data_IF_222889492174
#
_entry.id   IF_222889492174
#
_cell.length_a   1.000
_cell.length_b   1.000
_cell.length_c   1.000
_cell.angle_alpha   90.00
_cell.angle_beta   90.00
_cell.angle_gamma   90.00
#
_symmetry.space_group_name_H-M   'P 1'
#
loop_
_entity.id
_entity.type
_entity.pdbx_description
1 polymer ?
#
# COMPACT_ATOMS: atom_id res chain seq x y z
N UNK A 1 17.49 -15.43 8.64
CA UNK A 1 16.29 -14.74 7.85
C UNK A 1 15.61 -13.97 9.02
N UNK A 2 15.67 -14.94 10.58
CA UNK A 2 15.23 -13.88 11.71
C UNK A 2 16.17 -12.78 12.05
N UNK A 3 17.21 -12.39 11.93
CA UNK A 3 18.31 -11.94 12.23
C UNK A 3 18.06 -10.22 11.52
N UNK A 4 17.49 -10.13 10.11
CA UNK A 4 17.90 -8.57 9.78
C UNK A 4 16.00 -8.47 9.80
N UNK A 5 14.95 -9.16 10.32
CA UNK A 5 13.64 -8.80 10.27
C UNK A 5 13.26 -7.56 11.77
N UNK A 6 14.17 -8.41 12.95
CA UNK A 6 13.87 -7.37 14.02
C UNK A 6 13.88 -5.85 14.26
N UNK A 7 15.18 -5.77 13.33
CA UNK A 7 15.05 -3.72 13.58
C UNK A 7 13.97 -3.33 12.52
N UNK A 8 13.24 -4.03 11.92
CA UNK A 8 12.30 -3.30 10.41
C UNK A 8 11.67 -2.81 11.17
N UNK A 9 10.87 -3.58 11.90
CA UNK A 9 9.79 -3.80 13.16
C UNK A 9 9.49 -2.81 14.45
N UNK A 10 10.48 -1.95 14.48
CA UNK A 10 9.92 -0.66 15.78
C UNK A 10 9.12 0.28 15.16
N UNK A 11 8.89 0.35 16.49
CA UNK A 11 7.60 1.25 16.78
C UNK A 11 7.93 2.11 16.75
N UNK A 12 7.72 3.15 16.10
CA UNK A 12 8.47 5.20 16.80
C UNK A 12 7.88 5.72 15.51
N UNK A 13 8.54 7.08 15.72
CA UNK A 13 8.77 8.25 14.48
C UNK A 13 10.31 8.21 14.24
N UNK A 14 10.31 7.78 12.68
CA UNK A 14 11.44 7.84 11.94
C UNK A 14 11.25 9.24 10.56
N UNK A 15 12.74 9.35 10.70
CA UNK A 15 12.97 10.54 9.61
C UNK A 15 13.44 10.28 8.51
N UNK A 16 12.26 10.29 7.65
CA UNK A 16 12.66 9.96 5.92
C UNK A 16 13.42 11.08 5.67
N UNK A 17 13.00 12.22 5.45
CA UNK A 17 14.06 13.33 4.94
C UNK A 17 14.10 14.28 6.46
N UNK A 18 15.16 14.65 6.84
CA UNK A 18 16.16 15.24 7.49
C UNK A 18 15.21 17.03 7.70
N UNK A 19 14.51 16.92 9.00
CA UNK A 19 13.38 17.89 9.02
C UNK A 19 12.10 18.36 8.15
N UNK A 20 11.92 17.26 6.99
CA UNK A 20 10.94 17.84 6.22
C UNK A 20 10.33 16.51 6.14
N UNK A 21 10.40 15.37 6.14
CA UNK A 21 9.74 13.95 6.56
C UNK A 21 9.58 13.17 7.32
N UNK A 22 8.35 12.93 7.79
CA UNK A 22 8.46 11.89 9.19
C UNK A 22 7.39 10.77 8.85
N UNK A 23 7.98 9.53 9.33
CA UNK A 23 6.48 8.39 9.33
C UNK A 23 6.86 8.00 10.77
N UNK A 24 5.58 7.95 11.22
CA UNK A 24 5.13 7.09 12.30
C UNK A 24 4.68 5.69 12.14
N UNK A 25 5.83 4.74 12.41
CA UNK A 25 5.50 3.04 12.24
C UNK A 25 5.39 2.07 13.42
N UNK A 26 4.72 1.17 13.03
CA UNK A 26 4.56 -0.27 13.62
C UNK A 26 3.12 -0.05 14.86
N UNK A 27 2.70 1.37 15.02
CA UNK A 27 1.34 2.00 15.58
C UNK A 27 0.33 1.44 14.94
N UNK A 28 0.27 0.31 13.86
CA UNK A 28 -0.86 0.05 12.75
C UNK A 28 0.22 -0.84 11.75
N UNK A 29 -0.94 -1.67 10.84
CA UNK A 29 -0.68 -2.16 9.72
C UNK A 29 0.83 -1.27 8.49
N UNK A 30 -0.37 0.31 8.18
CA UNK A 30 0.31 1.40 7.35
C UNK A 30 0.91 2.35 8.34
N UNK A 31 1.87 2.74 7.47
CA UNK A 31 2.58 4.36 8.20
C UNK A 31 1.80 5.27 7.55
N UNK A 32 1.64 6.19 9.07
CA UNK A 32 1.29 7.59 9.60
C UNK A 32 2.24 8.44 8.57
N UNK A 33 1.91 9.12 7.98
CA UNK A 33 3.15 10.03 7.24
C UNK A 33 3.10 11.48 7.73
N UNK A 34 4.33 12.27 7.66
CA UNK A 34 3.95 13.57 7.74
C UNK A 34 5.10 14.69 6.84
N UNK A 35 4.16 15.41 6.28
CA UNK A 35 4.98 16.20 5.19
C UNK A 35 5.25 18.20 5.51
N UNK A 36 5.98 17.97 6.09
CA UNK A 36 6.60 19.54 6.35
C UNK A 36 5.70 20.38 4.97
N UNK A 37 5.38 21.47 5.47
CA UNK A 37 4.77 22.35 4.35
C UNK A 37 5.40 24.18 4.52
N UNK A 38 5.10 25.20 4.03
CA UNK A 38 5.35 25.98 4.14
C UNK A 38 4.64 27.19 5.77
N UNK A 39 3.54 26.51 6.05
CA UNK A 39 3.32 27.09 6.84
C UNK A 39 2.48 25.88 7.98
N UNK A 40 3.00 24.65 7.64
CA UNK A 40 1.98 23.58 8.64
C UNK A 40 3.06 22.60 8.10
N UNK A 41 1.64 20.99 7.72
CA UNK A 41 1.68 19.92 7.48
C UNK A 41 0.86 19.38 6.69
N UNK A 42 1.40 18.29 5.67
CA UNK A 42 0.33 17.51 5.14
C UNK A 42 0.42 15.96 5.67
N UNK A 43 -0.78 15.58 5.54
CA UNK A 43 -0.47 14.16 6.51
C UNK A 43 -0.67 13.25 5.04
N UNK A 44 0.03 12.23 5.37
CA UNK A 44 -0.38 11.04 3.93
C UNK A 44 -0.61 9.62 4.77
N UNK A 45 -1.92 9.06 4.88
CA UNK A 45 -2.89 8.50 4.96
C UNK A 45 -2.87 8.11 6.62
N UNK A 46 -3.75 7.75 6.60
CA UNK A 46 -4.20 7.96 8.38
C UNK A 46 -4.53 6.99 9.29
N UNK A 47 -4.18 5.68 9.00
CA UNK A 47 -4.09 4.71 9.60
C UNK A 47 -5.31 4.10 9.41
N UNK A 48 -6.00 2.73 10.24
CA UNK A 48 -7.18 1.80 9.84
C UNK A 48 -8.05 2.43 11.08
N UNK A 49 -7.49 3.00 12.53
CA UNK A 49 -8.81 3.55 12.97
C UNK A 49 -8.40 5.30 13.45
N UNK A 50 -9.60 5.66 14.13
CA UNK A 50 -8.94 6.95 15.42
C UNK A 50 -8.27 7.01 16.20
N UNK A 51 -8.26 5.46 16.84
CA UNK A 51 -7.35 5.61 18.21
C UNK A 51 -5.91 5.26 17.74
N UNK A 52 -5.67 4.69 17.16
CA UNK A 52 -4.32 4.73 16.04
C UNK A 52 -3.55 5.78 15.55
N UNK A 53 -4.64 6.43 14.78
CA UNK A 53 -4.24 7.62 14.20
C UNK A 53 -3.99 9.06 15.39
N UNK A 54 -5.00 9.01 16.01
CA UNK A 54 -4.54 9.81 17.34
C UNK A 54 -3.69 10.05 17.99
N UNK A 55 -3.03 8.21 18.33
CA UNK A 55 -2.13 8.13 19.16
C UNK A 55 -0.95 7.96 18.22
N UNK A 56 -0.59 8.37 17.01
CA UNK A 56 0.22 8.63 15.98
C UNK A 56 0.83 10.29 16.15
N UNK A 57 -0.40 11.01 15.44
CA UNK A 57 -0.34 12.45 16.12
C UNK A 57 0.32 12.74 17.29
N UNK A 58 -0.26 12.18 18.44
CA UNK A 58 0.55 12.60 19.56
C UNK A 58 2.06 12.29 19.55
N UNK A 59 2.79 11.39 19.61
CA UNK A 59 3.94 10.69 19.77
C UNK A 59 4.40 11.74 18.84
N UNK A 60 4.38 11.86 17.54
CA UNK A 60 4.89 12.96 16.71
C UNK A 60 5.18 13.97 17.30
N UNK A 61 4.29 14.60 17.97
CA UNK A 61 4.13 16.41 18.48
C UNK A 61 5.08 15.96 19.43
N UNK A 62 5.52 15.28 20.54
CA UNK A 62 5.97 14.64 21.49
C UNK A 62 7.49 14.64 21.18
N UNK A 63 7.83 13.89 20.10
CA UNK A 63 8.98 14.11 19.31
C UNK A 63 9.74 15.28 19.13
N UNK A 64 8.95 15.96 18.41
CA UNK A 64 9.07 17.32 17.71
C UNK A 64 9.59 18.21 18.70
N UNK A 65 8.78 18.04 19.33
CA UNK A 65 8.40 19.53 20.59
C UNK A 65 7.22 20.32 19.65
N UNK A 66 6.76 19.90 18.93
CA UNK A 66 5.92 20.83 18.03
C UNK A 66 4.16 20.53 17.94
N UNK A 67 3.54 21.49 17.77
CA UNK A 67 1.57 21.52 17.70
C UNK A 67 1.93 21.25 16.11
N UNK A 68 1.45 20.09 16.22
CA UNK A 68 1.68 19.48 14.93
C UNK A 68 -0.38 19.76 14.08
N UNK A 69 -1.06 19.44 14.86
CA UNK A 69 -2.19 19.49 15.26
C UNK A 69 -2.91 20.27 15.06
N UNK A 70 -2.84 21.93 15.13
CA UNK A 70 -2.82 22.84 14.80
C UNK A 70 -2.98 23.68 13.24
N UNK A 71 -1.89 22.88 13.26
CA UNK A 71 -0.86 23.18 11.87
C UNK A 71 -0.88 22.43 10.56
N UNK A 72 -2.10 21.51 10.58
CA UNK A 72 -2.60 20.48 9.59
C UNK A 72 -3.20 21.30 8.58
N UNK A 73 -2.51 21.45 7.57
CA UNK A 73 -3.25 22.20 6.28
C UNK A 73 -4.13 21.12 4.69
N UNK A 74 -3.12 20.05 4.84
CA UNK A 74 -3.95 19.16 3.99
C UNK A 74 -3.87 17.67 4.20
N UNK A 75 -4.38 16.35 4.25
CA UNK A 75 -4.69 15.17 3.55
C UNK A 75 -4.44 14.38 3.12
N UNK A 76 -3.68 13.93 2.24
CA UNK A 76 -4.01 13.47 0.92
C UNK A 76 -3.91 11.66 1.46
N UNK A 77 -4.38 10.73 0.51
CA UNK A 77 -5.02 9.45 0.89
C UNK A 77 -4.76 8.80 -0.17
N UNK A 78 -4.20 8.04 0.02
CA UNK A 78 -3.72 7.27 -1.44
C UNK A 78 -4.71 6.17 -1.90
N UNK A 79 -5.49 5.50 -1.68
CA UNK A 79 -6.56 4.86 -1.88
C UNK A 79 -8.06 4.42 -0.87
N UNK A 80 -8.27 3.39 -1.21
CA UNK A 80 -10.00 3.16 -0.35
C UNK A 80 -9.42 1.94 0.23
N UNK A 81 -8.76 1.73 0.67
CA UNK A 81 -8.59 0.71 1.83
C UNK A 81 -8.83 1.32 3.33
N UNK A 82 -9.23 0.65 4.11
CA UNK A 82 -9.54 1.04 5.42
C UNK A 82 -8.57 1.28 5.98
N UNK A 83 -7.15 0.59 6.15
CA UNK A 83 -5.70 1.15 6.62
C UNK A 83 -4.82 2.68 6.19
N UNK A 84 -5.69 3.20 5.19
CA UNK A 84 -5.24 4.54 4.61
C UNK A 84 -5.94 5.41 5.03
N UNK A 85 -7.10 5.32 5.24
CA UNK A 85 -8.12 6.62 5.72
C UNK A 85 -8.67 6.27 6.83
N UNK A 86 -8.78 5.02 7.47
CA UNK A 86 -9.83 4.85 8.61
C UNK A 86 -10.13 5.89 9.87
N UNK A 87 -8.61 6.08 9.94
CA UNK A 87 -7.82 6.89 11.16
C UNK A 87 -8.67 8.64 10.97
N UNK A 88 -9.37 8.92 9.81
CA UNK A 88 -9.04 10.58 9.53
C UNK A 88 -9.59 11.07 10.96
N UNK A 89 -10.34 10.87 11.46
CA UNK A 89 -11.05 11.39 12.94
C UNK A 89 -9.94 11.61 14.04
N UNK A 90 -8.81 11.28 13.61
CA UNK A 90 -7.94 11.19 14.67
C UNK A 90 -6.76 12.17 14.22
N UNK A 91 -6.56 12.65 13.34
CA UNK A 91 -6.33 13.63 12.74
C UNK A 91 -6.60 14.85 12.77
N UNK A 92 -8.11 14.88 11.99
CA UNK A 92 -8.71 16.46 11.49
C UNK A 92 -10.14 16.07 12.21
N UNK A 93 -11.16 16.64 12.94
CA UNK A 93 -12.26 16.52 12.64
C UNK A 93 -13.22 17.21 11.35
N UNK A 94 -14.20 17.22 11.27
CA UNK A 94 -15.44 17.00 10.23
C UNK A 94 -15.40 18.54 9.91
N UNK A 95 -15.30 19.56 11.09
CA UNK A 95 -15.25 20.91 11.55
C UNK A 95 -14.24 21.46 10.72
N UNK A 96 -12.94 21.43 10.83
CA UNK A 96 -11.87 21.60 10.00
C UNK A 96 -11.41 21.45 8.67
N UNK A 97 -12.35 20.48 8.48
CA UNK A 97 -12.82 20.33 6.55
C UNK A 97 -13.31 20.90 5.80
N UNK A 98 -13.01 21.02 4.62
CA UNK A 98 -13.66 22.01 3.76
C UNK A 98 -12.25 23.10 2.75
N UNK A 99 -13.26 23.44 1.46
CA UNK A 99 -12.71 24.52 1.02
C UNK A 99 -12.51 25.70 1.18
N UNK A 100 -12.86 26.65 2.36
CA UNK A 100 -12.83 27.67 2.86
C UNK A 100 -11.05 27.99 2.91
N UNK A 101 -11.31 29.18 3.36
CA UNK A 101 -9.75 29.67 3.36
C UNK A 101 -9.33 29.18 5.06
N UNK A 102 -8.34 28.48 5.45
CA UNK A 102 -7.91 28.12 6.58
C UNK A 102 -8.58 26.85 6.63
N UNK A 103 -9.14 26.26 6.36
CA UNK A 103 -10.06 24.68 6.06
C UNK A 103 -8.60 23.76 5.69
N UNK A 104 -9.02 22.21 5.98
CA UNK A 104 -8.16 21.70 5.81
C UNK A 104 -8.58 21.18 4.77
N UNK A 105 -7.99 20.36 3.58
CA UNK A 105 -8.53 19.87 2.60
C UNK A 105 -7.86 18.06 2.29
N UNK A 106 -9.09 17.56 1.82
CA UNK A 106 -8.61 15.80 2.06
C UNK A 106 -8.85 15.94 0.04
N UNK A 107 -7.21 15.39 0.02
CA UNK A 107 -7.12 14.67 -1.36
C UNK A 107 -7.08 13.45 -1.65
N UNK A 108 -7.98 12.90 -2.83
CA UNK A 108 -8.11 11.09 -2.87
C UNK A 108 -8.28 11.12 -4.31
N UNK A 109 -7.92 9.49 -5.13
CA UNK A 109 -8.11 9.95 -6.34
C UNK A 109 -9.58 9.34 -6.35
N UNK A 110 -9.90 9.91 -8.06
CA UNK A 110 -11.10 9.88 -8.28
C UNK A 110 -11.32 8.22 -8.42
N UNK A 111 -12.83 8.66 -8.21
CA UNK A 111 -13.56 6.85 -7.46
C UNK A 111 -13.38 6.63 -6.32
N UNK A 112 -12.94 7.29 -4.83
CA UNK A 112 -12.33 6.64 -3.97
C UNK A 112 -13.62 6.48 -3.25
N UNK A 113 -14.27 7.21 -3.39
CA UNK A 113 -15.86 6.68 -2.53
C UNK A 113 -16.39 5.72 -3.05
N UNK A 114 -16.68 5.28 -3.91
CA UNK A 114 -17.29 4.30 -4.88
C UNK A 114 -16.50 2.76 -3.73
N UNK A 115 -14.94 3.04 -4.44
CA UNK A 115 -14.71 1.73 -3.86
C UNK A 115 -14.73 1.30 -2.43
N UNK A 116 -14.79 2.85 -1.82
CA UNK A 116 -14.24 2.29 -0.47
C UNK A 116 -15.53 1.99 -0.10
N UNK A 117 -16.97 1.94 -0.63
CA UNK A 117 -18.18 1.74 -0.30
C UNK A 117 -18.49 -0.04 -0.60
N UNK A 118 -18.05 -0.01 -1.91
CA UNK A 118 -17.63 -1.04 -2.57
C UNK A 118 -16.88 -2.30 -1.42
N UNK A 119 -15.88 -1.86 -1.17
CA UNK A 119 -14.64 -3.08 -0.22
C UNK A 119 -15.50 -2.84 0.95
N UNK A 120 -15.73 -2.01 1.73
CA UNK A 120 -15.80 -1.73 3.20
C UNK A 120 -17.28 -2.17 3.53
N UNK A 121 -18.36 -2.09 2.82
CA UNK A 121 -19.56 -2.68 2.74
C UNK A 121 -20.48 -3.55 2.18
N UNK A 122 -20.08 -3.75 0.81
CA UNK A 122 -20.72 -4.56 0.16
C UNK A 122 -20.18 -6.49 0.54
N UNK A 123 -19.18 -6.30 0.93
CA UNK A 123 -18.60 -7.77 1.01
C UNK A 123 -18.27 -7.34 2.57
N UNK A 124 -18.23 -6.63 3.31
CA UNK A 124 -17.37 -6.26 4.62
C UNK A 124 -17.48 -7.34 5.64
N UNK A 125 -18.40 -7.67 5.85
CA UNK A 125 -18.72 -8.69 6.90
C UNK A 125 -18.28 -10.01 6.44
N UNK A 126 -17.96 -10.45 5.21
CA UNK A 126 -17.06 -11.41 4.98
C UNK A 126 -15.35 -11.51 4.62
N UNK A 127 -15.53 -10.21 4.20
CA UNK A 127 -13.80 -9.78 4.30
C UNK A 127 -13.56 -9.69 5.36
N UNK A 128 -13.91 -9.40 6.54
CA UNK A 128 -13.38 -9.19 7.88
C UNK A 128 -13.42 -10.56 8.68
N UNK A 129 -14.26 -11.43 8.70
CA UNK A 129 -13.94 -13.01 8.82
C UNK A 129 -12.96 -13.55 8.32
N UNK A 130 -12.56 -13.41 7.21
CA UNK A 130 -11.47 -13.42 6.31
C UNK A 130 -10.19 -13.00 6.60
N UNK A 131 -10.25 -12.03 7.42
CA UNK A 131 -8.98 -11.45 7.39
C UNK A 131 -7.96 -11.71 8.16
N UNK A 132 -8.85 -12.69 9.55
CA UNK A 132 -8.15 -13.81 10.40
C UNK A 132 -6.85 -14.67 9.61
N UNK A 133 -7.49 -14.96 8.82
CA UNK A 133 -6.49 -15.87 7.67
C UNK A 133 -5.24 -15.27 7.17
N UNK A 134 -5.48 -13.98 7.00
CA UNK A 134 -4.71 -13.42 6.29
C UNK A 134 -3.67 -12.25 6.96
N UNK A 135 -4.41 -11.75 8.16
CA UNK A 135 -3.08 -11.01 9.07
C UNK A 135 -2.77 -12.37 10.59
N UNK A 136 -3.14 -13.24 10.17
CA UNK A 136 -3.10 -14.16 11.67
C UNK A 136 -3.64 -13.78 12.63
N UNK A 137 -5.36 -13.37 12.79
CA UNK A 137 -5.79 -12.08 13.88
C UNK A 137 -5.75 -13.20 15.18
N UNK A 138 -6.25 -14.64 15.05
CA UNK A 138 -6.19 -15.65 15.83
C UNK A 138 -5.06 -15.97 16.48
N UNK A 139 -4.02 -15.92 16.42
CA UNK A 139 -2.55 -15.84 16.22
C UNK A 139 -2.03 -15.26 17.51
N UNK A 140 -1.25 -15.35 18.44
CA UNK A 140 -0.96 -14.92 19.67
C UNK A 140 0.62 -14.17 18.95
N UNK A 141 1.04 -12.74 19.29
CA UNK A 141 1.78 -12.24 18.63
C UNK A 141 3.21 -12.43 19.56
N UNK A 142 4.20 -12.71 18.68
CA UNK A 142 5.55 -13.27 19.31
C UNK A 142 5.90 -13.98 17.94
N UNK A 143 7.40 -14.76 18.65
CA UNK A 143 8.23 -15.95 17.61
C UNK A 143 7.55 -16.94 17.79
N UNK A 144 7.19 -17.67 18.37
CA UNK A 144 5.70 -18.66 18.58
C UNK A 144 4.25 -18.26 17.61
N UNK A 145 4.08 -17.49 17.15
CA UNK A 145 3.00 -17.11 16.35
C UNK A 145 2.72 -16.61 15.35
N UNK A 146 1.89 -15.50 15.60
CA UNK A 146 2.47 -14.22 14.22
C UNK A 146 3.51 -13.17 14.77
N UNK A 147 4.48 -13.17 13.65
CA UNK A 147 5.73 -12.02 13.75
C UNK A 147 5.28 -10.91 13.51
N UNK A 148 4.56 -10.79 12.12
CA UNK A 148 4.13 -9.72 11.90
C UNK A 148 3.04 -9.75 10.64
N UNK A 149 2.64 -9.37 9.83
CA UNK A 149 1.48 -8.75 9.04
C UNK A 149 2.13 -9.43 7.18
N UNK A 150 3.75 -9.16 7.63
CA UNK A 150 4.29 -8.86 6.03
C UNK A 150 4.10 -7.22 5.42
N UNK A 151 3.04 -6.45 5.84
CA UNK A 151 3.27 -5.34 5.86
C UNK A 151 3.63 -4.28 6.86
N UNK A 152 2.65 -5.03 8.15
CA UNK A 152 3.41 -4.37 9.38
C UNK A 152 3.71 -5.22 10.30
N UNK A 153 3.78 -4.78 12.01
CA UNK A 153 3.93 -5.79 12.88
C UNK A 153 2.59 -6.10 13.58
N UNK A 154 1.52 -5.55 12.99
CA UNK A 154 0.20 -6.03 13.32
C UNK A 154 -1.11 -5.14 12.89
N UNK A 155 -2.14 -5.51 12.74
CA UNK A 155 -3.67 -4.58 12.75
C UNK A 155 -3.80 -4.23 14.23
N UNK A 156 -4.08 -2.49 13.74
CA UNK A 156 -4.41 -2.12 15.45
C UNK A 156 -6.10 -2.50 15.39
N UNK A 157 -6.92 -2.30 16.78
CA UNK A 157 -8.19 -1.70 16.88
C UNK A 157 -8.43 -0.93 17.04
N UNK A 158 -9.92 -0.38 16.70
CA UNK A 158 -10.48 0.80 16.87
C UNK A 158 -11.32 1.08 16.57
N UNK A 159 -12.00 2.58 16.40
CA UNK A 159 -13.49 3.21 15.47
C UNK A 159 -12.73 3.42 14.38
N UNK A 160 -13.15 2.64 13.21
CA UNK A 160 -13.18 2.97 11.67
C UNK A 160 -13.52 4.21 11.13
N UNK A 161 -12.96 5.36 10.60
CA UNK A 161 -13.79 6.42 10.45
C UNK A 161 -13.80 7.20 9.50
N UNK A 162 -14.63 8.09 9.02
CA UNK A 162 -14.45 8.67 7.78
C UNK A 162 -15.15 10.25 7.55
N UNK A 163 -14.22 11.05 6.82
CA UNK A 163 -14.87 12.06 6.09
C UNK A 163 -14.83 12.05 5.13
N UNK A 164 -15.89 13.04 4.23
CA UNK A 164 -16.00 13.13 2.85
C UNK A 164 -14.76 14.23 2.44
N UNK A 165 -14.28 13.41 1.06
CA UNK A 165 -13.57 14.27 0.63
C UNK A 165 -13.21 15.35 0.51
N UNK A 166 -12.67 16.41 -0.22
CA UNK A 166 -12.77 17.50 -0.86
C UNK A 166 -12.67 17.71 -2.08
N UNK A 167 -11.44 17.18 -2.47
CA UNK A 167 -10.98 17.00 -3.76
C UNK A 167 -10.32 15.85 -4.37
N UNK A 168 -11.03 15.30 -5.94
CA UNK A 168 -10.53 14.21 -6.36
C UNK A 168 -9.84 14.46 -7.14
N UNK A 169 -8.41 13.89 -7.58
CA UNK A 169 -7.78 13.93 -8.33
C UNK A 169 -8.22 13.09 -9.22
N UNK A 170 -8.50 13.84 -10.59
CA UNK A 170 -9.19 13.05 -11.79
C UNK A 170 -8.02 12.34 -12.81
N UNK A 171 -6.86 13.21 -13.18
CA UNK A 171 -5.78 13.27 -13.83
C UNK A 171 -4.71 13.49 -13.11
N UNK A 172 -3.35 12.85 -13.87
CA UNK A 172 -2.17 12.96 -13.27
C UNK A 172 -2.06 14.85 -13.44
N UNK A 173 -1.92 15.13 -12.05
CA UNK A 173 -1.84 16.83 -12.20
C UNK A 173 -0.36 17.30 -11.02
N UNK A 174 -0.35 18.41 -11.45
CA UNK A 174 0.53 19.19 -10.52
C UNK A 174 0.04 20.51 -9.45
N UNK A 175 -0.02 20.05 -7.90
CA UNK A 175 -0.82 20.82 -7.21
C UNK A 175 0.16 22.19 -6.03
N UNK A 176 0.11 23.01 -5.92
CA UNK A 176 0.54 24.00 -5.02
C UNK A 176 -0.29 23.83 -3.48
N UNK A 177 0.27 22.64 -2.50
CA UNK A 177 -0.42 22.88 -1.30
C UNK A 177 0.29 23.50 -0.45
N UNK A 178 -0.13 24.27 0.66
CA UNK A 178 0.75 24.81 1.62
C UNK A 178 2.05 25.64 0.54
N UNK A 179 1.71 26.15 -0.17
CA UNK A 179 3.51 26.67 -1.00
C UNK A 179 4.22 25.39 -0.79
N UNK A 180 4.12 24.26 -1.15
CA UNK A 180 4.49 22.81 -1.19
C UNK A 180 4.18 22.76 -2.86
N UNK A 181 4.79 22.09 -3.78
CA UNK A 181 4.49 21.05 -5.21
C UNK A 181 4.61 19.63 -4.75
N UNK A 182 2.96 19.49 -4.91
CA UNK A 182 2.92 17.85 -5.51
C UNK A 182 2.69 17.44 -7.03
N UNK A 183 3.00 16.99 -7.07
CA UNK A 183 2.55 16.30 -8.33
C UNK A 183 2.14 14.46 -8.00
N UNK A 184 0.99 14.63 -8.71
CA UNK A 184 0.18 13.38 -8.76
C UNK A 184 0.28 12.39 -9.88
N UNK A 185 0.07 11.45 -9.61
CA UNK A 185 0.44 10.00 -10.63
C UNK A 185 -0.79 9.03 -9.90
N UNK A 186 -2.00 9.37 -10.72
CA UNK A 186 -3.23 7.94 -11.01
C UNK A 186 -2.55 6.49 -11.50
N UNK A 187 -2.69 5.48 -10.71
CA UNK A 187 -2.30 4.62 -10.66
C UNK A 187 -3.22 3.45 -10.57
N UNK A 188 -4.37 4.07 -11.34
CA UNK A 188 -5.65 2.92 -11.09
C UNK A 188 -5.42 1.57 -11.44
N UNK A 189 -6.57 0.70 -10.56
CA UNK A 189 -6.47 -0.83 -10.67
C UNK A 189 -4.82 -1.34 -10.44
N UNK A 190 -4.15 -1.14 -9.76
CA UNK A 190 -2.87 -1.11 -9.77
C UNK A 190 -3.10 -2.28 -7.93
N UNK A 191 -2.73 -1.38 -6.72
CA UNK A 191 -3.12 -2.29 -5.73
C UNK A 191 -4.72 -2.02 -5.16
N UNK A 192 -5.24 -0.89 -5.49
CA UNK A 192 -6.59 -0.64 -5.42
C UNK A 192 -7.23 -0.49 -6.78
N UNK A 193 -8.67 0.00 -6.98
CA UNK A 193 -9.21 0.35 -8.03
C UNK A 193 -8.99 1.89 -8.81
N UNK A 194 -8.92 2.67 -7.39
CA UNK A 194 -8.59 3.94 -7.41
C UNK A 194 -7.22 4.31 -6.30
N UNK A 195 -6.23 4.54 -7.01
CA UNK A 195 -5.17 4.57 -6.12
C UNK A 195 -4.13 5.93 -7.24
N UNK A 196 -2.88 6.66 -6.24
CA UNK A 196 -2.42 7.51 -6.71
C UNK A 196 -1.23 7.35 -5.76
N UNK A 197 0.23 7.84 -6.54
CA UNK A 197 1.21 8.19 -6.03
C UNK A 197 1.87 9.43 -5.97
N UNK A 198 2.29 10.19 -5.26
CA UNK A 198 2.85 11.34 -5.19
C UNK A 198 4.70 11.68 -5.48
N UNK A 199 4.61 12.51 -6.00
CA UNK A 199 6.49 12.68 -6.46
C UNK A 199 6.10 14.25 -5.24
N UNK A 200 7.19 15.30 -4.31
CA UNK A 200 7.39 16.51 -4.31
C UNK A 200 8.85 16.77 -4.41
N UNK A 201 8.80 17.60 -5.58
CA UNK A 201 10.19 18.17 -6.82
C UNK A 201 11.07 18.77 -5.70
N UNK A 202 10.79 20.17 -4.63
CA UNK A 202 11.00 20.49 -3.98
C UNK A 202 12.26 19.65 -2.81
N UNK A 203 11.37 18.75 -2.50
CA UNK A 203 12.12 17.44 -1.62
C UNK A 203 13.22 16.51 -2.27
N UNK A 204 13.05 16.16 -3.31
CA UNK A 204 13.30 15.08 -4.40
C UNK A 204 12.93 13.56 -3.71
N UNK A 205 11.78 13.74 -3.24
CA UNK A 205 10.92 12.48 -2.66
C UNK A 205 9.75 11.70 -3.44
N UNK A 206 10.08 10.64 -3.62
CA UNK A 206 9.30 10.11 -4.13
C UNK A 206 7.84 9.02 -3.16
N UNK A 207 6.81 9.25 -2.98
CA UNK A 207 6.38 8.35 -2.12
C UNK A 207 5.07 7.42 -3.18
N UNK A 208 5.19 5.92 -3.09
CA UNK A 208 4.73 5.25 -4.05
C UNK A 208 3.54 4.74 -3.68
N UNK A 209 2.52 5.20 -2.52
CA UNK A 209 1.35 4.76 -1.72
C UNK A 209 1.68 3.39 -1.91
N UNK A 210 0.66 2.41 -1.59
CA UNK A 210 1.24 0.65 -1.83
C UNK A 210 1.52 0.27 -3.48
N UNK A 211 1.93 0.62 -3.87
CA UNK A 211 2.10 0.25 -5.23
C UNK A 211 3.49 -0.56 -5.41
N UNK A 212 4.66 0.01 -4.48
CA UNK A 212 5.85 -0.55 -3.75
C UNK A 212 5.84 -1.00 -2.69
N UNK A 213 6.12 -1.82 -1.82
CA UNK A 213 6.29 -1.78 -0.56
C UNK A 213 7.32 -2.64 -0.41
N UNK A 214 7.95 -2.95 1.05
CA UNK A 214 9.31 -3.75 1.28
C UNK A 214 8.87 -5.39 1.22
N UNK A 215 7.75 -6.05 0.40
CA UNK A 215 7.98 -6.82 0.10
C UNK A 215 7.23 -7.18 -1.03
N UNK A 216 6.67 -8.61 -1.82
CA UNK A 216 6.13 -9.21 -2.64
C UNK A 216 4.69 -8.84 -2.28
N UNK A 217 4.20 -7.68 -2.88
CA UNK A 217 2.46 -7.76 -2.43
C UNK A 217 1.98 -8.79 -3.04
N UNK A 218 0.31 -8.73 -2.65
CA UNK A 218 -0.64 -9.85 -3.15
C UNK A 218 -1.60 -9.26 -4.45
N UNK A 219 -1.20 -10.38 -5.28
CA UNK A 219 -2.43 -9.28 -6.39
C UNK A 219 -3.98 -10.42 -5.94
N UNK A 220 -4.12 -11.29 -5.32
CA UNK A 220 -5.49 -11.62 -4.34
C UNK A 220 -5.49 -11.90 -3.39
N UNK A 221 -5.73 -10.82 -2.33
CA UNK A 221 -5.90 -10.86 -0.94
C UNK A 221 -6.51 -11.77 -0.47
N UNK A 222 -6.39 -13.31 0.44
CA UNK A 222 -7.32 -13.83 0.76
C UNK A 222 -8.44 -13.45 1.54
N UNK A 223 -8.44 -12.16 2.32
CA UNK A 223 -9.53 -11.87 2.98
C UNK A 223 -10.38 -11.56 1.93
N UNK A 224 -10.61 -11.27 0.67
CA UNK A 224 -11.33 -10.85 -0.33
C UNK A 224 -11.10 -9.80 -0.61
N UNK A 225 -11.23 -8.67 -2.21
CA UNK A 225 -11.42 -7.86 -2.84
C UNK A 225 -11.53 -8.07 -4.15
N UNK A 226 -11.11 -7.02 -5.27
CA UNK A 226 -11.24 -7.19 -6.23
C UNK A 226 -9.66 -7.80 -6.79
N UNK A 227 -10.02 -8.69 -8.18
CA UNK A 227 -8.56 -8.97 -8.48
C UNK A 227 -7.99 -7.60 -9.23
N UNK A 228 -6.45 -7.53 -8.50
CA UNK A 228 -5.58 -6.74 -8.67
C UNK A 228 -4.84 -6.63 -9.87
N UNK A 229 -4.74 -5.50 -11.24
CA UNK A 229 -4.37 -5.84 -12.19
C UNK A 229 -2.76 -5.80 -12.49
N UNK A 230 -2.01 -7.34 -12.33
CA UNK A 230 -0.62 -7.08 -12.91
C UNK A 230 0.02 -6.24 -13.61
N UNK A 231 -0.64 -6.08 -14.57
CA UNK A 231 -0.23 -5.53 -16.08
C UNK A 231 -0.47 -3.85 -15.39
N UNK A 232 -1.02 -3.73 -14.69
CA UNK A 232 -1.41 -1.82 -14.60
C UNK A 232 -0.30 -1.64 -13.84
N UNK A 233 -0.25 -2.79 -13.11
CA UNK A 233 0.70 -2.32 -11.56
C UNK A 233 2.30 -2.40 -12.10
N UNK A 234 2.66 -3.16 -13.25
CA UNK A 234 4.29 -3.18 -13.08
C UNK A 234 3.95 -1.97 -14.33
N UNK A 235 2.94 -1.65 -15.31
CA UNK A 235 3.32 -0.11 -15.99
C UNK A 235 3.56 0.91 -15.58
N UNK A 236 2.23 1.11 -14.37
CA UNK A 236 2.24 2.47 -13.46
C UNK A 236 3.53 2.39 -12.73
N UNK A 237 4.42 1.37 -12.16
CA UNK A 237 5.84 1.41 -11.43
C UNK A 237 6.78 1.64 -12.60
N UNK A 238 6.60 1.69 -13.65
CA UNK A 238 7.95 1.78 -15.13
C UNK A 238 7.41 2.93 -15.14
N UNK A 239 6.15 3.31 -15.23
CA UNK A 239 5.60 5.08 -15.56
C UNK A 239 6.98 5.79 -14.52
N UNK A 240 6.58 5.30 -13.20
CA UNK A 240 6.79 6.32 -11.84
C UNK A 240 8.61 5.78 -12.39
N UNK A 241 9.41 5.07 -12.18
CA UNK A 241 10.65 4.57 -12.74
C UNK A 241 11.22 5.88 -13.79
N UNK A 242 10.82 5.80 -14.48
CA UNK A 242 10.89 6.71 -16.15
C UNK A 242 10.81 8.71 -15.53
N UNK A 243 9.59 8.54 -14.73
CA UNK A 243 9.58 9.74 -14.37
C UNK A 243 10.79 10.08 -13.15
N UNK A 244 10.59 9.32 -12.06
CA UNK A 244 11.27 10.22 -10.83
C UNK A 244 12.28 9.29 -10.50
N UNK A 245 12.25 8.08 -11.06
CA UNK A 245 13.67 7.17 -10.32
C UNK A 245 15.44 7.54 -10.49
N UNK A 246 15.45 8.45 -11.28
CA UNK A 246 16.99 9.49 -11.84
C UNK A 246 16.31 10.89 -11.00
N UNK A 247 15.20 11.38 -10.59
CA UNK A 247 14.70 12.51 -9.68
C UNK A 247 15.00 12.42 -8.43
N UNK A 248 14.14 11.69 -7.73
CA UNK A 248 13.92 11.03 -6.57
C UNK A 248 15.15 10.90 -5.66
N UNK A 249 15.55 11.44 -4.84
CA UNK A 249 16.53 10.79 -3.99
C UNK A 249 16.00 10.04 -2.43
N UNK A 250 14.86 9.54 -2.41
CA UNK A 250 14.45 8.67 -1.73
C UNK A 250 12.73 8.49 -2.46
N UNK A 251 12.89 7.26 -1.94
CA UNK A 251 11.00 6.82 -2.08
C UNK A 251 10.77 5.90 -0.92
N UNK A 252 9.97 6.41 -0.36
CA UNK A 252 8.75 5.93 0.31
C UNK A 252 7.13 5.77 0.25
N UNK A 253 6.83 4.50 1.12
CA UNK A 253 5.59 4.23 0.95
C UNK A 253 4.64 4.13 2.36
N UNK A 254 3.72 3.15 2.09
CA UNK A 254 2.13 3.18 3.12
C UNK A 254 2.89 2.12 3.70
N UNK A 255 3.83 1.36 3.64
CA UNK A 255 3.87 0.11 4.33
C UNK A 255 5.80 0.10 4.40
N UNK A 256 6.25 -0.54 5.28
CA UNK A 256 7.49 -1.13 5.62
C UNK A 256 8.58 0.36 5.44
N UNK A 257 9.45 0.76 5.09
CA UNK A 257 10.26 1.56 5.30
C UNK A 257 11.14 2.18 3.98
N UNK A 258 11.41 3.21 3.74
CA UNK A 258 11.61 4.42 2.69
C UNK A 258 13.16 3.15 2.37
N UNK A 259 13.87 3.85 1.29
CA UNK A 259 14.79 3.66 0.34
C UNK A 259 15.23 5.03 -0.46
N UNK A 260 16.46 4.70 -0.15
CA UNK A 260 17.25 5.88 -0.45
C UNK A 260 18.44 5.60 -1.62
N UNK A 261 18.83 6.76 -1.95
CA UNK A 261 20.30 7.32 -2.87
C UNK A 261 21.08 6.88 -1.98
N UNK A 262 22.16 6.06 -1.57
CA UNK A 262 23.59 6.74 -0.76
C UNK A 262 24.40 6.33 -1.43
N UNK A 263 25.89 6.92 -0.69
CA UNK A 263 27.08 6.38 -1.39
C UNK A 263 27.32 4.73 -1.50
N UNK A 264 26.37 3.86 -0.80
CA UNK A 264 26.68 2.55 -1.21
C UNK A 264 26.03 2.05 -2.26
N UNK A 265 24.43 2.54 -2.09
CA UNK A 265 23.27 2.26 -3.33
C UNK A 265 22.81 3.70 -3.49
N UNK A 266 23.89 4.25 -4.83
CA UNK A 266 23.34 5.46 -5.49
C UNK A 266 22.48 5.10 -6.38
N UNK A 267 22.07 4.34 -6.67
CA UNK A 267 20.58 3.94 -7.37
C UNK A 267 19.93 3.16 -6.62
N UNK A 268 19.67 3.50 -5.72
CA UNK A 268 18.54 2.58 -4.82
C UNK A 268 17.18 3.23 -4.84
N UNK A 269 16.98 4.43 -5.58
CA UNK A 269 15.51 4.70 -5.86
C UNK A 269 15.43 4.00 -7.26
N UNK A 270 15.72 4.08 -8.18
CA UNK A 270 15.76 3.21 -9.43
C UNK A 270 16.23 2.06 -9.21
N UNK A 271 16.71 1.23 -8.65
CA UNK A 271 16.54 -0.69 -8.05
C UNK A 271 15.29 -0.87 -7.42
N UNK A 272 14.77 0.12 -6.48
CA UNK A 272 13.82 -0.24 -5.90
C UNK A 272 12.50 -0.60 -7.02
N UNK A 273 12.15 1.16 -7.63
CA UNK A 273 11.15 0.72 -8.56
C UNK A 273 11.08 0.19 -9.89
N UNK A 274 12.34 -0.23 -9.72
CA UNK A 274 12.80 -1.46 -11.76
C UNK A 274 12.57 -2.50 -10.86
N UNK A 275 12.75 -3.38 -9.74
CA UNK A 275 12.36 -4.72 -9.44
C UNK A 275 11.10 -5.02 -8.99
N UNK A 276 10.10 -3.81 -8.20
CA UNK A 276 9.21 -3.99 -8.35
C UNK A 276 8.10 -4.03 -9.36
N UNK A 277 8.67 -3.31 -10.54
CA UNK A 277 8.07 -3.85 -12.02
C UNK A 277 8.31 -4.90 -12.43
N UNK A 278 9.55 -5.52 -12.12
CA UNK A 278 9.76 -6.32 -13.03
C UNK A 278 9.33 -7.99 -12.34
N UNK A 279 9.27 -7.66 -11.27
CA UNK A 279 8.64 -8.66 -10.58
C UNK A 279 7.03 -9.05 -10.94
N UNK A 280 6.36 -8.04 -11.14
CA UNK A 280 5.33 -8.19 -11.30
C UNK A 280 5.23 -8.73 -12.92
N UNK A 281 5.95 -7.84 -13.62
CA UNK A 281 5.77 -7.81 -15.37
C UNK A 281 5.83 -9.34 -15.28
N UNK A 282 7.15 -10.19 -14.87
CA UNK A 282 7.57 -11.43 -15.08
C UNK A 282 6.31 -12.72 -14.76
N UNK A 283 6.05 -12.25 -13.26
CA UNK A 283 4.62 -13.19 -12.90
C UNK A 283 3.64 -13.38 -13.77
N UNK A 284 3.02 -12.22 -14.49
CA UNK A 284 2.07 -11.62 -15.40
C UNK A 284 2.32 -12.24 -16.35
N UNK A 285 3.76 -12.01 -17.58
CA UNK A 285 3.98 -13.02 -18.80
C UNK A 285 4.20 -14.18 -18.58
N UNK A 286 4.91 -14.59 -17.32
CA UNK A 286 5.14 -16.26 -17.85
C UNK A 286 3.89 -16.76 -16.95
N UNK A 287 2.70 -16.57 -16.47
CA UNK A 287 1.21 -17.07 -16.00
C UNK A 287 0.70 -16.91 -17.89
N UNK A 288 0.86 -16.11 -18.21
CA UNK A 288 -0.20 -16.18 -19.35
C UNK A 288 0.62 -16.63 -20.55
N UNK A 289 1.86 -16.78 -20.57
CA UNK A 289 2.53 -17.83 -21.66
C UNK A 289 2.43 -19.42 -21.41
N UNK A 290 2.37 -19.52 -19.89
CA UNK A 290 2.15 -21.05 -19.63
C UNK A 290 0.20 -21.52 -19.90
N UNK A 291 -0.21 -20.32 -19.88
CA UNK A 291 -1.96 -20.49 -20.22
C UNK A 291 -2.38 -20.77 -21.56
N UNK A 292 -0.93 -20.39 -22.15
CA UNK A 292 -1.34 -20.44 -24.07
C UNK A 292 -1.08 -21.22 -24.37
N UNK A 293 -0.23 -22.12 -23.51
CA UNK A 293 0.42 -23.53 -23.78
C UNK A 293 -0.65 -24.34 -22.81
N UNK A 294 -2.14 -24.42 -22.64
CA UNK A 294 -3.20 -24.61 -22.15
C UNK A 294 -2.38 -25.48 -20.80
N UNK A 295 -1.79 -24.82 -20.17
CA UNK A 295 -1.46 -24.77 -18.54
C UNK A 295 -2.48 -24.88 -17.70
N UNK A 296 -3.43 -25.82 -16.71
CA UNK A 296 -4.11 -25.34 -15.59
C UNK A 296 -3.71 -24.25 -15.15
N UNK A 297 -4.87 -23.48 -13.90
CA UNK A 297 -3.94 -21.93 -13.05
C UNK A 297 -2.85 -22.79 -11.91
N UNK A 298 -3.62 -24.63 -11.55
CA UNK A 298 -2.74 -25.13 -10.36
C UNK A 298 -1.05 -25.72 -11.21
N UNK A 299 -1.04 -26.13 -12.06
CA UNK A 299 -0.14 -26.27 -12.81
C UNK A 299 0.98 -24.95 -12.99
N UNK A 300 0.50 -23.34 -13.60
CA UNK A 300 1.13 -22.50 -13.80
C UNK A 300 1.49 -22.22 -12.02
N UNK A 301 0.71 -22.09 -11.25
CA UNK A 301 1.29 -22.01 -9.70
C UNK A 301 2.46 -22.65 -9.18
N UNK A 302 2.94 -23.88 -9.64
CA UNK A 302 3.92 -24.58 -9.35
C UNK A 302 4.79 -24.32 -10.51
N UNK A 303 4.56 -24.01 -11.66
CA UNK A 303 5.66 -23.72 -12.55
C UNK A 303 6.24 -21.93 -12.62
N UNK A 304 5.37 -21.31 -12.08
CA UNK A 304 5.98 -19.88 -11.73
C UNK A 304 7.18 -19.84 -11.21
N UNK A 305 8.29 -20.21 -11.44
CA UNK A 305 9.58 -19.63 -10.42
C UNK A 305 10.53 -18.13 -10.69
N UNK A 306 10.40 -17.64 -9.82
CA UNK A 306 11.40 -16.04 -10.17
C UNK A 306 12.42 -16.33 -10.48
N UNK A 307 13.06 -16.08 -11.45
CA UNK A 307 14.80 -16.12 -12.09
C UNK A 307 15.55 -15.57 -10.75
N UNK A 308 16.52 -16.22 -10.35
CA UNK A 308 17.70 -15.80 -9.65
C UNK A 308 18.40 -14.86 -8.96
N UNK A 309 18.00 -13.55 -10.38
CA UNK A 309 17.97 -12.46 -10.43
C UNK A 309 16.85 -11.96 -9.22
N UNK A 310 15.50 -12.20 -9.29
CA UNK A 310 14.45 -11.26 -8.92
C UNK A 310 14.50 -11.86 -7.44
N UNK A 311 14.95 -13.31 -7.18
CA UNK A 311 14.52 -13.90 -6.25
C UNK A 311 15.31 -13.92 -4.79
N UNK A 312 16.75 -13.09 -5.53
CA UNK A 312 17.77 -12.52 -4.69
C UNK A 312 17.18 -10.92 -3.75
N UNK A 313 16.64 -10.24 -4.78
CA UNK A 313 15.72 -9.24 -4.12
C UNK A 313 15.14 -9.16 -3.07
N UNK A 314 15.52 -8.53 -1.54
CA UNK A 314 15.03 -8.73 -0.73
C UNK A 314 13.55 -8.26 -0.05
N UNK A 315 13.73 -7.24 -0.85
CA UNK A 315 12.09 -6.51 -0.80
C UNK A 315 11.51 -6.78 -1.72
N UNK A 316 11.46 -7.83 -2.45
CA UNK A 316 10.25 -8.19 -2.89
C UNK A 316 9.89 -9.77 -2.54
N UNK A 317 10.49 -10.15 -1.92
CA UNK A 317 10.20 -11.75 -0.88
C UNK A 317 8.60 -12.21 -0.57
N UNK A 318 8.39 -12.81 -0.78
CA UNK A 318 6.89 -13.08 -0.66
C UNK A 318 6.86 -13.38 1.20
N UNK A 319 6.89 -12.17 1.61
CA UNK A 319 6.39 -12.21 2.85
C UNK A 319 5.21 -11.40 3.05
N UNK A 320 4.62 -11.08 2.57
CA UNK A 320 2.76 -10.92 2.08
C UNK A 320 1.94 -11.14 1.36
N UNK A 321 2.20 -11.60 0.01
CA UNK A 321 1.96 -12.35 -1.42
C UNK A 321 2.84 -13.73 -1.80
N UNK A 322 2.45 -14.09 -2.91
CA UNK A 322 3.31 -15.17 -2.96
C UNK A 322 3.34 -15.19 -4.78
N UNK A 323 3.96 -15.90 -5.11
CA UNK A 323 4.65 -16.35 -6.81
C UNK A 323 3.25 -16.78 -7.08
N UNK A 324 3.13 -18.34 -6.44
CA UNK A 324 1.80 -18.95 -6.60
C UNK A 324 0.73 -18.55 -6.34
N UNK A 325 0.35 -17.65 -5.46
CA UNK A 325 -1.01 -17.44 -5.64
C UNK A 325 -1.32 -15.69 -6.84
N UNK A 326 0.17 -15.03 -6.57
CA UNK A 326 -0.11 -14.25 -7.25
C UNK A 326 -0.16 -14.39 -9.08
N UNK A 327 0.51 -15.96 -9.71
CA UNK A 327 0.37 -16.63 -10.47
C UNK A 327 -1.03 -17.06 -10.99
N UNK A 328 -2.12 -17.36 -9.91
CA UNK A 328 -3.08 -17.89 -9.97
C UNK A 328 -4.08 -16.96 -10.42
N UNK A 329 -3.52 -15.33 -9.77
CA UNK A 329 -4.83 -14.29 -9.62
C UNK A 329 -4.26 -13.63 -10.80
N UNK A 330 -2.81 -13.21 -11.79
CA UNK A 330 -3.44 -13.47 -13.13
C UNK A 330 -4.38 -14.37 -14.20
N UNK A 331 -4.17 -15.66 -13.42
CA UNK A 331 -5.18 -16.43 -14.31
C UNK A 331 -6.43 -16.08 -14.54
N UNK A 332 -6.35 -15.77 -13.06
CA UNK A 332 -8.27 -15.23 -13.05
C UNK A 332 -8.71 -14.70 -13.56
N UNK A 333 -7.98 -12.99 -13.36
CA UNK A 333 -7.97 -11.92 -13.88
C UNK A 333 -8.27 -11.94 -15.45
N UNK A 334 -7.90 -12.94 -16.19
CA UNK A 334 -7.90 -13.13 -18.01
C UNK A 334 -8.85 -14.16 -17.89
N UNK A 335 -8.71 -15.33 -17.24
CA UNK A 335 -9.99 -16.34 -17.54
C UNK A 335 -10.53 -16.59 -16.45
N UNK A 336 -11.20 -16.00 -15.60
CA UNK A 336 -11.81 -16.70 -14.62
C UNK A 336 -11.63 -17.69 -13.67
N UNK A 337 -12.77 -18.14 -13.05
CA UNK A 337 -12.79 -18.79 -11.77
C UNK A 337 -12.48 -20.61 -12.20
N UNK A 338 -13.08 -20.49 -13.79
CA UNK A 338 -12.69 -21.92 -13.93
C UNK A 338 -11.40 -22.62 -14.64
N UNK A 339 -10.88 -23.68 -13.79
CA UNK A 339 -9.83 -23.79 -13.80
C UNK A 339 -9.35 -24.75 -14.93
N UNK A 340 -9.68 -24.71 -15.91
CA UNK A 340 -9.37 -26.48 -17.41
C UNK A 340 -10.00 -27.41 -16.79
N UNK A 341 -10.50 -27.95 -15.73
CA UNK A 341 -10.78 -29.12 -15.23
C UNK A 341 -12.66 -29.00 -15.09
N UNK A 342 -12.94 -29.76 -15.94
CA UNK A 342 -14.58 -29.84 -16.06
C UNK A 342 -15.07 -30.87 -14.64
N UNK A 343 -14.27 -31.46 -14.16
CA UNK A 343 -14.90 -32.16 -12.94
C UNK A 343 -14.67 -31.20 -11.34
N UNK A 344 -14.24 -30.14 -11.85
CA UNK A 344 -13.96 -29.16 -10.86
C UNK A 344 -14.82 -28.17 -10.48
N UNK A 345 -15.25 -27.77 -12.00
CA UNK A 345 -16.91 -27.05 -12.05
C UNK A 345 -18.22 -27.42 -11.62
N UNK A 346 -18.35 -28.40 -11.65
CA UNK A 346 -19.71 -28.67 -10.61
C UNK A 346 -19.76 -30.01 -9.43
N UNK A 347 -18.60 -30.12 -8.92
CA UNK A 347 -18.18 -31.06 -8.01
C UNK A 347 -19.57 -31.43 -7.10
N UNK A 348 -20.08 -33.07 -7.22
CA UNK A 348 -21.01 -33.85 -6.64
C UNK A 348 -20.53 -33.71 -5.28
N UNK A 349 -21.51 -33.23 -4.23
CA UNK A 349 -21.05 -33.46 -2.93
C UNK A 349 -21.02 -34.91 -2.53
N UNK A 350 -19.48 -35.27 -2.13
CA UNK A 350 -19.41 -36.43 -1.34
C UNK A 350 -20.64 -36.55 -0.21
N UNK A 351 -20.99 -37.88 -0.24
CA UNK A 351 -22.54 -38.34 0.71
C UNK A 351 -21.53 -39.14 1.60
N UNK A 352 -20.52 -39.18 1.81
CA UNK A 352 -19.78 -39.88 2.73
C UNK A 352 -19.35 -39.16 3.91
N UNK A 353 -19.76 -38.05 4.06
CA UNK A 353 -19.13 -37.74 4.93
C UNK A 353 -20.20 -37.05 6.48
#
# INVERSE_FOLDING_TARGET
VQTCALPIFEAGVFEVLAGKIYQVRGIDVANLTFVRSKTGWIVIDVTTNTEAAAYGLRIIEEVLGENIRDHIRAVIISHSHADHFGGIKGIVSPQQVGKAEGQVRIYVPAGFDEETVKENVYAGTAMFHRSKYQFGGDLLAGSKGRVSTGLGLGTSSGTLSYITPTDFIAEDTTLTIDGLEVEFQLTPGTEAPAEMNNYFPEYRAFWAAENCTGTLHNLYPIRGAQLRDAANWWRFTAIALERYGKQADVVFQSHNWPHWNTPETPHGVEDFLRNNAAVYKYIHDRTLHLANQGRTAKEIAREVVLPEKLAKVWYTRPYYGSVEINARAVYCKYLGFYNGNPTELNALTDRKS
#
